data_IF_234947592656
#
_entry.id   IF_234947592656
#
_cell.length_a   1.000
_cell.length_b   1.000
_cell.length_c   1.000
_cell.angle_alpha   90.00
_cell.angle_beta   90.00
_cell.angle_gamma   90.00
#
_symmetry.space_group_name_H-M   'P 1'
#
loop_
_entity.id
_entity.type
_entity.pdbx_description
1 polymer ?
#
# COMPACT_ATOMS: atom_id res chain seq x y z
N UNK A 1 -44.20 20.80 -3.42
CA UNK A 1 -43.01 20.48 -4.31
C UNK A 1 -41.71 20.70 -3.93
N UNK A 2 -40.85 19.58 -3.23
CA UNK A 2 -39.88 19.60 -2.87
C UNK A 2 -38.82 18.76 -3.28
N UNK A 3 -37.73 19.82 -3.41
CA UNK A 3 -36.76 19.26 -4.72
C UNK A 3 -36.19 18.01 -4.35
N UNK A 4 -35.63 17.55 -5.46
CA UNK A 4 -34.48 16.22 -5.18
C UNK A 4 -32.92 16.06 -4.13
N UNK A 5 -33.16 15.25 -3.21
CA UNK A 5 -32.12 15.27 -2.71
C UNK A 5 -31.12 14.83 -3.07
N UNK A 6 -29.81 15.64 -3.08
CA UNK A 6 -28.43 15.78 -3.29
C UNK A 6 -27.77 14.32 -2.65
N UNK A 7 -28.09 14.20 -2.43
CA UNK A 7 -27.88 12.61 -2.09
C UNK A 7 -27.25 10.87 -2.68
N UNK A 8 -27.42 10.97 -3.97
CA UNK A 8 -27.08 9.98 -5.04
C UNK A 8 -26.26 9.89 -5.42
N UNK A 9 -25.27 11.33 -5.43
CA UNK A 9 -23.99 11.40 -5.96
C UNK A 9 -22.53 10.91 -6.13
N UNK A 10 -22.45 10.42 -5.46
CA UNK A 10 -21.42 9.43 -4.82
C UNK A 10 -21.13 8.00 -4.65
N UNK A 11 -22.31 7.28 -5.70
CA UNK A 11 -22.16 5.99 -6.05
C UNK A 11 -21.52 5.16 -6.95
N UNK A 12 -19.75 6.28 -7.51
CA UNK A 12 -19.13 5.40 -8.30
C UNK A 12 -18.25 4.74 -7.40
N UNK A 13 -18.51 3.82 -7.32
CA UNK A 13 -17.97 2.73 -6.74
C UNK A 13 -16.83 1.90 -7.70
N UNK A 14 -15.87 3.17 -7.93
CA UNK A 14 -14.64 2.65 -8.01
C UNK A 14 -13.69 2.39 -7.06
N UNK A 15 -13.34 0.67 -7.54
CA UNK A 15 -12.94 -0.10 -6.18
C UNK A 15 -11.36 0.96 -6.28
N UNK A 16 -11.37 0.76 -4.96
CA UNK A 16 -10.33 1.57 -4.24
C UNK A 16 -8.56 0.78 -5.14
N UNK A 17 -8.32 0.68 -6.08
CA UNK A 17 -7.26 0.16 -5.97
C UNK A 17 -6.23 -0.25 -5.11
N UNK A 18 -6.32 -1.51 -4.32
CA UNK A 18 -5.33 -1.16 -3.56
C UNK A 18 -3.84 -1.44 -3.80
N UNK A 19 -3.18 -0.39 -2.85
CA UNK A 19 -1.65 -0.23 -3.32
C UNK A 19 -1.03 -1.70 -2.98
N UNK A 20 -0.59 -1.92 -4.19
CA UNK A 20 0.65 -3.34 -3.80
C UNK A 20 0.98 -3.23 -2.17
N UNK A 21 1.79 -4.12 -1.75
CA UNK A 21 2.26 -4.20 -0.27
C UNK A 21 3.61 -3.55 -0.46
N UNK A 22 4.58 -3.69 -0.96
CA UNK A 22 5.61 -2.78 -0.92
C UNK A 22 5.59 -0.93 -0.93
N UNK A 23 4.36 -0.43 -1.17
CA UNK A 23 4.02 0.90 -1.49
C UNK A 23 3.35 1.05 0.07
N UNK A 24 2.53 0.27 -0.19
CA UNK A 24 1.03 0.27 1.37
C UNK A 24 2.17 0.61 2.79
N UNK A 25 2.97 -0.57 2.75
CA UNK A 25 4.01 -1.18 3.60
C UNK A 25 4.82 0.35 4.10
N UNK A 26 5.12 0.80 2.79
CA UNK A 26 6.25 2.20 3.19
C UNK A 26 5.29 3.50 3.57
N UNK A 27 4.18 3.32 2.93
CA UNK A 27 3.32 4.59 3.30
C UNK A 27 2.90 4.46 4.69
N UNK A 28 2.65 3.23 5.04
CA UNK A 28 1.80 2.57 6.35
C UNK A 28 3.24 3.30 7.40
N UNK A 29 4.37 2.95 7.50
CA UNK A 29 5.69 3.32 8.16
C UNK A 29 6.23 4.80 7.93
N UNK A 30 6.29 5.21 6.82
CA UNK A 30 7.10 6.61 6.84
C UNK A 30 6.14 7.93 6.22
N UNK A 31 4.88 7.40 5.81
CA UNK A 31 3.98 8.37 5.26
C UNK A 31 3.02 9.07 6.19
N UNK A 32 2.62 10.42 5.53
CA UNK A 32 2.22 11.80 6.52
C UNK A 32 0.96 12.11 6.35
N UNK A 33 -0.09 11.88 7.17
CA UNK A 33 -1.63 12.13 7.10
C UNK A 33 -1.56 13.75 6.42
N UNK A 34 -2.04 14.32 4.95
CA UNK A 34 -2.92 15.20 4.70
C UNK A 34 -4.20 15.16 5.26
N UNK A 35 -5.22 14.19 4.65
CA UNK A 35 -6.26 14.32 5.17
C UNK A 35 -6.80 13.24 5.73
N UNK A 36 -8.04 13.25 6.77
CA UNK A 36 -8.01 11.81 7.56
C UNK A 36 -9.90 12.33 7.78
N UNK A 37 -10.74 11.51 7.06
CA UNK A 37 -12.42 11.62 7.59
C UNK A 37 -12.55 10.64 8.57
N UNK A 38 -11.96 9.66 8.60
CA UNK A 38 -12.08 8.68 9.74
C UNK A 38 -10.81 7.89 9.75
N UNK A 39 -10.12 8.21 11.18
CA UNK A 39 -9.02 8.26 12.02
C UNK A 39 -8.84 6.35 11.89
N UNK A 40 -10.10 5.87 12.57
CA UNK A 40 -10.29 4.57 13.38
C UNK A 40 -9.49 3.53 12.16
N UNK A 41 -10.07 3.67 10.79
CA UNK A 41 -10.27 2.86 9.72
C UNK A 41 -8.91 3.58 9.10
N UNK A 42 -8.05 4.68 9.45
CA UNK A 42 -6.72 4.89 8.95
C UNK A 42 -5.31 4.12 9.62
N UNK A 43 -5.41 4.14 11.33
CA UNK A 43 -4.92 3.59 12.33
C UNK A 43 -5.19 2.23 12.17
N UNK A 44 -6.29 1.50 11.61
CA UNK A 44 -6.22 -0.20 11.39
C UNK A 44 -5.59 -1.03 10.20
N UNK A 45 -5.79 0.20 9.49
CA UNK A 45 -5.01 -0.21 7.91
C UNK A 45 -3.57 0.57 7.77
N UNK A 46 -3.06 1.19 8.46
CA UNK A 46 -1.52 1.32 8.96
C UNK A 46 -1.26 0.26 9.32
N UNK A 47 -1.86 -0.28 10.99
CA UNK A 47 -1.18 -1.34 11.77
C UNK A 47 -1.58 -2.65 10.89
N UNK A 48 -2.38 -2.92 9.61
CA UNK A 48 -2.24 -4.25 9.09
C UNK A 48 -1.47 -4.49 8.01
N UNK A 49 -0.98 -2.90 7.34
CA UNK A 49 0.13 -3.06 6.48
C UNK A 49 1.85 -3.00 6.75
N UNK A 50 1.84 -2.07 8.08
CA UNK A 50 2.91 -2.25 8.49
C UNK A 50 3.44 -4.28 9.24
N UNK A 51 2.16 -4.78 9.58
CA UNK A 51 2.54 -6.01 10.28
C UNK A 51 2.53 -6.59 8.98
N UNK A 52 2.33 -7.02 7.68
CA UNK A 52 2.26 -7.75 6.72
C UNK A 52 3.25 -7.23 5.67
N UNK A 53 3.55 -6.03 6.05
CA UNK A 53 4.86 -5.51 5.03
C UNK A 53 6.05 -5.81 5.89
N UNK A 54 6.39 -5.59 7.40
CA UNK A 54 7.35 -6.18 8.04
C UNK A 54 7.84 -7.59 8.12
N UNK A 55 6.71 -8.66 7.93
CA UNK A 55 7.05 -9.83 7.71
C UNK A 55 7.61 -10.39 6.73
N UNK A 56 7.07 -9.62 5.38
CA UNK A 56 7.54 -9.70 4.18
C UNK A 56 8.96 -9.34 4.03
N UNK A 57 9.44 -7.99 4.67
CA UNK A 57 10.78 -7.48 4.19
C UNK A 57 11.86 -8.53 4.29
N UNK A 58 12.34 -9.17 5.16
CA UNK A 58 13.28 -10.09 5.22
C UNK A 58 13.15 -10.81 4.12
N UNK A 59 12.52 -11.76 3.92
CA UNK A 59 11.94 -12.68 2.48
C UNK A 59 12.68 -11.46 0.91
N UNK A 60 12.01 -10.42 0.68
CA UNK A 60 12.03 -9.30 -0.30
C UNK A 60 13.62 -9.30 -0.04
N UNK A 61 14.59 -8.96 1.06
CA UNK A 61 15.77 -8.46 1.20
C UNK A 61 16.65 -9.33 0.93
N UNK A 62 16.33 -10.44 1.21
CA UNK A 62 16.98 -11.95 1.11
C UNK A 62 17.46 -12.18 -0.55
N UNK A 63 16.23 -12.60 -1.14
CA UNK A 63 16.01 -12.57 -2.60
C UNK A 63 16.54 -11.22 -3.40
N UNK A 64 16.76 -9.98 -2.77
CA UNK A 64 17.39 -8.99 -3.43
C UNK A 64 18.90 -8.88 -3.24
N UNK A 65 19.58 -9.75 -2.35
CA UNK A 65 20.66 -9.66 -1.52
C UNK A 65 21.21 -10.86 -2.76
N UNK A 66 20.36 -12.00 -2.63
CA UNK A 66 20.74 -13.60 -3.91
C UNK A 66 21.32 -12.83 -5.07
N UNK A 67 20.12 -11.95 -5.75
CA UNK A 67 19.93 -11.46 -7.12
C UNK A 67 21.62 -10.68 -7.55
N UNK A 68 22.21 -9.98 -6.07
CA UNK A 68 22.68 -8.91 -6.22
C UNK A 68 24.18 -9.73 -6.65
N UNK A 69 24.37 -10.42 -5.56
CA UNK A 69 25.49 -11.38 -5.37
C UNK A 69 25.98 -12.72 -6.58
N UNK A 70 24.63 -12.81 -7.37
CA UNK A 70 24.51 -13.36 -8.45
C UNK A 70 25.58 -13.00 -9.40
N UNK A 71 26.66 -13.46 -9.94
CA UNK A 71 27.51 -12.57 -11.57
C UNK A 71 26.47 -12.55 -12.68
N UNK A 72 26.46 -11.30 -12.92
CA UNK A 72 25.51 -10.92 -14.13
C UNK A 72 25.91 -11.51 -15.28
N UNK A 73 25.11 -12.90 -16.15
CA UNK A 73 24.90 -13.83 -16.52
C UNK A 73 25.88 -13.42 -18.11
N UNK A 74 25.52 -11.88 -18.37
CA UNK A 74 25.86 -11.06 -19.37
C UNK A 74 27.85 -11.09 -19.20
N UNK A 75 28.61 -11.17 -18.38
CA UNK A 75 29.58 -10.69 -17.81
C UNK A 75 30.67 -11.86 -18.73
N UNK A 76 30.13 -13.32 -19.27
CA UNK A 76 30.56 -14.83 -19.79
C UNK A 76 30.41 -14.93 -20.89
N UNK A 77 30.11 -13.41 -21.58
CA UNK A 77 30.16 -13.17 -23.37
C UNK A 77 31.09 -12.31 -23.55
#
# INVERSE_FOLDING_TARGET
MTSPDTREANSSGGRASSAPLWLAGRIAQYGRVLFDDDPRARVAWQADARVRYLDEMPVVRARYAERLSRPAHWADR
#
